data_IF_528869803761
#
_entry.id   IF_528869803761
#
_cell.length_a   1.000
_cell.length_b   1.000
_cell.length_c   1.000
_cell.angle_alpha   90.00
_cell.angle_beta   90.00
_cell.angle_gamma   90.00
#
_symmetry.space_group_name_H-M   'P 1'
#
loop_
_entity.id
_entity.type
_entity.pdbx_description
1 polymer ?
#
# COMPACT_ATOMS: atom_id res chain seq x y z
N UNK A 1 9.42 -9.61 7.43
CA UNK A 1 9.06 -8.40 7.19
C UNK A 1 7.90 -7.66 7.80
N UNK A 2 6.45 -8.20 7.55
CA UNK A 2 4.82 -8.49 7.34
C UNK A 2 4.56 -9.85 7.90
N UNK A 3 3.78 -10.72 8.57
CA UNK A 3 3.30 -11.59 8.41
C UNK A 3 2.24 -12.03 8.44
N UNK A 4 1.24 -12.16 8.07
CA UNK A 4 0.03 -12.75 7.96
C UNK A 4 -0.41 -14.17 8.35
N UNK A 5 -0.82 -14.90 10.30
CA UNK A 5 -1.02 -16.41 10.16
C UNK A 5 -2.72 -16.57 10.13
N UNK A 6 -3.26 -17.26 9.49
CA UNK A 6 -4.85 -17.49 9.63
C UNK A 6 -5.78 -16.88 10.07
N UNK A 7 -5.76 -15.24 9.15
CA UNK A 7 -6.33 -14.25 9.67
C UNK A 7 -7.20 -14.04 9.16
N UNK A 8 -8.68 -13.88 10.21
CA UNK A 8 -9.84 -14.14 9.94
C UNK A 8 -10.38 -12.40 10.79
N UNK A 9 -10.96 -11.59 9.73
CA UNK A 9 -11.86 -10.52 9.92
C UNK A 9 -13.15 -10.72 9.77
N UNK A 10 -13.67 -9.56 10.67
CA UNK A 10 -15.22 -9.07 10.69
C UNK A 10 -15.84 -7.94 10.23
N UNK A 11 -16.61 -7.54 9.52
CA UNK A 11 -17.33 -6.47 9.66
C UNK A 11 -18.81 -6.47 10.51
N UNK A 12 -19.11 -6.41 11.89
CA UNK A 12 -20.14 -6.97 12.40
C UNK A 12 -19.97 -8.52 12.29
N UNK A 13 -20.69 -9.44 12.04
CA UNK A 13 -21.59 -10.72 12.10
C UNK A 13 -20.76 -11.10 11.17
N UNK A 14 -20.29 -9.77 9.67
CA UNK A 14 -20.21 -10.34 8.49
C UNK A 14 -18.54 -10.98 8.61
N UNK A 15 -18.36 -12.26 8.16
CA UNK A 15 -16.95 -12.81 8.00
C UNK A 15 -16.56 -12.59 6.81
N UNK A 16 -15.58 -11.98 6.42
CA UNK A 16 -14.88 -10.88 5.11
C UNK A 16 -13.37 -11.37 5.05
N UNK A 17 -12.52 -11.82 5.95
CA UNK A 17 -11.46 -12.75 5.75
C UNK A 17 -11.33 -13.92 6.52
N UNK A 18 -11.09 -15.42 5.34
CA UNK A 18 -11.14 -16.56 5.84
C UNK A 18 -9.65 -17.00 5.29
N UNK A 19 -8.97 -17.22 7.29
CA UNK A 19 -7.77 -17.98 7.03
C UNK A 19 -6.85 -17.67 6.03
N UNK A 20 -6.65 -16.27 6.59
CA UNK A 20 -5.35 -15.22 5.04
C UNK A 20 -4.21 -15.27 5.87
N UNK A 21 -3.20 -15.99 4.98
CA UNK A 21 -1.76 -16.39 5.13
C UNK A 21 -1.08 -15.97 4.40
N UNK A 22 -0.08 -15.04 4.64
CA UNK A 22 1.06 -14.26 3.95
C UNK A 22 2.05 -13.91 4.39
N UNK A 23 3.21 -13.58 3.60
CA UNK A 23 4.16 -13.06 4.01
C UNK A 23 4.66 -11.93 2.82
N UNK A 24 5.35 -10.82 3.92
CA UNK A 24 6.18 -9.87 2.75
C UNK A 24 7.50 -9.36 3.54
N UNK A 25 8.48 -10.13 3.18
CA UNK A 25 9.81 -10.27 3.30
C UNK A 25 10.60 -8.78 3.26
N UNK A 26 11.88 -8.54 4.19
CA UNK A 26 11.81 -6.85 4.15
C UNK A 26 12.92 -6.55 2.65
N UNK A 27 12.49 -5.00 2.56
CA UNK A 27 12.79 -4.79 0.92
C UNK A 27 12.18 -5.01 -0.07
N UNK A 28 11.20 -5.88 -0.12
CA UNK A 28 10.31 -6.41 -1.10
C UNK A 28 9.39 -5.68 -1.57
N UNK A 29 8.98 -5.47 -2.96
CA UNK A 29 7.41 -5.19 -3.13
C UNK A 29 6.83 -6.27 -3.49
N UNK A 30 5.55 -6.33 -2.60
CA UNK A 30 4.70 -7.58 -2.61
C UNK A 30 3.48 -7.28 -3.13
N UNK A 31 2.96 -7.81 -4.40
CA UNK A 31 1.41 -7.41 -4.72
C UNK A 31 0.61 -8.44 -4.50
N UNK A 32 -0.76 -7.88 -3.81
CA UNK A 32 -1.49 -8.63 -3.87
C UNK A 32 -3.05 -8.36 -4.54
N UNK A 33 -3.03 -8.88 -5.79
CA UNK A 33 -3.93 -9.20 -6.83
C UNK A 33 -5.48 -9.61 -6.69
N UNK A 34 -6.91 -8.70 -7.31
CA UNK A 34 -7.86 -9.32 -6.79
C UNK A 34 -8.86 -8.24 -7.72
N UNK A 35 -10.04 -8.96 -7.50
CA UNK A 35 -11.50 -7.98 -8.20
C UNK A 35 -11.72 -7.08 -6.81
N UNK A 36 -12.76 -6.02 -7.10
CA UNK A 36 -13.08 -5.13 -6.26
C UNK A 36 -13.78 -6.07 -5.16
N UNK A 37 -13.76 -5.84 -3.86
CA UNK A 37 -14.76 -6.72 -2.90
C UNK A 37 -14.47 -7.82 -2.75
N UNK A 38 -12.70 -8.40 -2.74
CA UNK A 38 -12.32 -9.30 -2.53
C UNK A 38 -11.36 -9.31 -1.29
N UNK A 39 -11.72 -8.16 -0.26
CA UNK A 39 -10.98 -8.31 0.37
C UNK A 39 -9.60 -7.89 0.54
N UNK A 40 -9.11 -7.31 -0.20
CA UNK A 40 -7.63 -6.98 -0.38
C UNK A 40 -7.75 -5.46 0.90
N UNK A 41 -8.84 -4.63 0.66
CA UNK A 41 -8.57 -3.05 1.21
C UNK A 41 -9.06 -3.83 2.92
N UNK A 42 -9.28 -4.72 3.03
CA UNK A 42 -10.18 -5.45 4.40
C UNK A 42 -8.65 -6.03 5.24
N UNK A 43 -7.94 -6.31 4.22
CA UNK A 43 -6.38 -7.00 4.61
C UNK A 43 -5.13 -5.89 5.06
N UNK A 44 -5.69 -4.66 4.24
CA UNK A 44 -4.49 -3.51 4.88
C UNK A 44 -5.28 -3.10 5.78
N UNK A 45 -6.43 -2.57 6.21
CA UNK A 45 -7.17 -2.32 7.50
C UNK A 45 -7.08 -3.19 8.87
N UNK A 46 -6.65 -4.71 8.21
CA UNK A 46 -6.25 -5.96 9.51
C UNK A 46 -5.01 -5.42 10.33
N UNK A 47 -4.02 -5.34 8.80
CA UNK A 47 -2.74 -4.74 9.47
C UNK A 47 -2.73 -3.44 10.03
N UNK A 48 -3.97 -2.29 9.91
CA UNK A 48 -3.79 -1.27 10.43
C UNK A 48 -4.44 -1.26 11.79
N UNK A 49 -4.89 -2.20 12.33
CA UNK A 49 -5.50 -2.62 13.18
C UNK A 49 -6.73 -1.59 13.19
N UNK A 50 -7.64 -1.05 11.98
CA UNK A 50 -8.36 -0.30 11.34
C UNK A 50 -9.49 -1.09 11.65
N UNK A 51 -9.77 -2.87 11.44
CA UNK A 51 -10.50 -3.38 11.24
C UNK A 51 -9.77 -4.83 11.97
N UNK A 52 -9.81 -5.14 13.39
CA UNK A 52 -8.56 -5.86 13.77
C UNK A 52 -9.21 -7.25 13.83
N UNK A 53 -8.55 -8.47 13.41
CA UNK A 53 -8.58 -9.63 12.83
C UNK A 53 -9.50 -10.12 14.64
N UNK A 54 -10.48 -11.35 14.20
CA UNK A 54 -11.13 -11.94 15.39
C UNK A 54 -9.94 -13.06 15.64
N UNK A 55 -9.62 -13.61 15.01
CA UNK A 55 -8.53 -14.92 14.84
C UNK A 55 -7.62 -14.88 13.83
N UNK A 56 -6.56 -15.41 14.36
CA UNK A 56 -5.07 -15.04 14.30
C UNK A 56 -4.28 -14.52 14.22
N UNK A 57 -3.02 -13.84 13.67
CA UNK A 57 -2.02 -13.02 14.35
C UNK A 57 -1.50 -12.18 12.92
N UNK A 58 -0.71 -11.15 13.26
CA UNK A 58 -0.51 -10.29 12.07
C UNK A 58 0.65 -9.95 13.14
N UNK A 59 2.02 -10.10 12.80
CA UNK A 59 3.23 -9.23 13.00
C UNK A 59 3.59 -9.01 12.11
N UNK A 60 4.82 -7.66 12.68
CA UNK A 60 5.80 -7.01 11.82
C UNK A 60 7.07 -7.11 12.66
N UNK A 61 8.01 -7.48 12.39
CA UNK A 61 9.41 -7.24 12.39
C UNK A 61 9.25 -8.47 13.41
N UNK A 62 8.58 -9.75 13.09
CA UNK A 62 8.02 -10.56 14.50
C UNK A 62 7.65 -10.13 15.63
N UNK A 63 7.09 -9.03 15.92
CA UNK A 63 6.28 -8.64 17.14
C UNK A 63 4.92 -8.58 16.52
N UNK A 64 3.98 -9.28 17.28
CA UNK A 64 2.56 -9.40 17.26
C UNK A 64 2.15 -7.39 17.03
N UNK A 65 1.24 -7.74 16.48
CA UNK A 65 0.40 -6.21 16.28
C UNK A 65 -1.33 -6.28 17.37
N UNK A 66 -1.50 -7.12 17.88
CA UNK A 66 -2.69 -7.61 18.61
C UNK A 66 -2.77 -6.93 19.78
N UNK A 67 -4.08 -6.34 19.63
CA UNK A 67 -4.36 -4.97 20.72
C UNK A 67 -3.83 -3.63 20.71
N UNK A 68 -3.26 -3.56 19.43
CA UNK A 68 -2.36 -2.36 19.37
C UNK A 68 -3.68 -1.75 18.51
N UNK A 69 -3.84 -0.17 18.93
CA UNK A 69 -4.39 0.99 17.89
C UNK A 69 -3.72 1.70 17.01
N UNK A 70 -3.85 1.44 15.63
CA UNK A 70 -3.98 2.57 14.57
C UNK A 70 -2.78 3.07 14.79
N UNK A 71 -2.76 4.39 15.90
CA UNK A 71 -1.55 5.35 15.86
C UNK A 71 -0.86 4.11 16.53
N UNK A 72 -0.51 3.17 17.38
CA UNK A 72 0.49 3.06 17.98
C UNK A 72 0.89 1.83 16.68
N UNK A 73 0.31 1.37 15.61
CA UNK A 73 0.82 0.61 14.65
C UNK A 73 1.69 1.08 13.70
N UNK A 74 1.23 2.35 13.37
CA UNK A 74 1.84 3.60 12.78
C UNK A 74 3.36 4.25 12.88
N UNK A 75 3.41 4.13 14.42
CA UNK A 75 4.86 4.56 15.52
C UNK A 75 5.62 3.45 14.78
N UNK A 76 5.48 1.80 14.42
CA UNK A 76 6.02 0.88 14.43
C UNK A 76 7.11 1.09 13.25
N UNK A 77 6.63 2.32 12.07
CA UNK A 77 7.34 2.09 11.02
C UNK A 77 6.46 1.64 9.77
N UNK A 78 4.85 1.54 10.28
CA UNK A 78 3.92 1.04 8.81
C UNK A 78 2.96 2.59 8.42
N UNK A 79 3.39 2.50 7.17
CA UNK A 79 2.08 3.87 6.63
C UNK A 79 1.50 3.32 5.64
N UNK A 80 0.18 3.91 5.69
CA UNK A 80 -0.75 3.13 4.59
C UNK A 80 -1.05 4.80 4.02
N UNK A 81 -0.94 4.27 2.48
CA UNK A 81 -1.62 5.10 1.15
C UNK A 81 -2.96 4.29 0.60
N UNK A 82 -4.44 5.20 1.75
CA UNK A 82 -5.36 4.19 1.41
C UNK A 82 -5.67 4.69 0.14
N UNK A 83 -7.13 3.59 -0.57
CA UNK A 83 -8.08 3.96 -1.27
C UNK A 83 -8.49 5.16 -1.55
N UNK A 84 -8.63 5.88 -2.77
CA UNK A 84 -8.86 7.34 -2.76
C UNK A 84 -8.19 8.52 -2.08
N UNK A 85 -6.86 8.23 -1.84
CA UNK A 85 -5.83 9.46 -1.67
C UNK A 85 -5.83 9.92 -0.71
N UNK A 86 -7.13 9.65 0.34
CA UNK A 86 -7.27 10.83 1.68
C UNK A 86 -6.33 11.76 2.10
N UNK A 87 -6.22 12.66 0.65
CA UNK A 87 -5.39 13.97 1.08
C UNK A 87 -6.06 15.13 1.73
N UNK A 88 -5.81 16.08 2.51
CA UNK A 88 -6.34 16.88 3.11
C UNK A 88 -6.32 17.91 1.79
N UNK A 89 -7.61 18.11 1.62
CA UNK A 89 -8.29 19.02 0.32
C UNK A 89 -8.39 20.25 0.40
N UNK A 90 -8.30 20.60 1.93
CA UNK A 90 -7.84 22.33 2.24
C UNK A 90 -7.03 22.88 2.96
N UNK A 91 -6.31 21.90 2.32
CA UNK A 91 -4.26 22.19 3.08
C UNK A 91 -3.81 21.85 1.61
N UNK A 92 -2.62 22.70 1.37
CA UNK A 92 -1.49 23.45 0.89
C UNK A 92 -0.95 21.87 0.54
N UNK A 93 -0.35 21.40 -0.69
CA UNK A 93 0.69 20.66 -0.82
C UNK A 93 1.43 20.61 0.58
N UNK A 94 2.29 21.65 0.78
CA UNK A 94 3.48 21.87 1.75
C UNK A 94 2.70 21.10 2.85
N UNK A 95 1.75 21.64 2.94
CA UNK A 95 0.91 21.34 4.71
C UNK A 95 0.45 19.65 4.89
N UNK A 96 0.26 19.41 3.58
CA UNK A 96 -0.21 17.84 3.48
C UNK A 96 0.88 16.69 3.69
N UNK A 97 2.15 17.63 3.06
CA UNK A 97 3.40 16.87 3.70
C UNK A 97 3.62 16.74 4.96
N UNK A 98 3.95 18.10 5.20
CA UNK A 98 4.07 18.64 7.26
C UNK A 98 3.27 17.89 7.84
N UNK A 99 2.02 18.07 7.74
CA UNK A 99 1.52 17.23 8.32
C UNK A 99 1.52 15.82 8.92
N UNK A 100 1.59 14.72 7.95
CA UNK A 100 2.49 13.38 7.90
C UNK A 100 3.46 13.23 8.53
N UNK A 101 4.54 14.58 8.79
CA UNK A 101 5.87 14.25 9.15
C UNK A 101 6.47 13.75 10.17
N UNK A 102 7.56 12.75 10.34
CA UNK A 102 8.18 12.51 11.77
C UNK A 102 9.04 12.74 11.26
N UNK A 103 10.14 12.99 12.96
CA UNK A 103 11.40 13.75 12.76
C UNK A 103 12.08 12.47 12.16
N UNK A 104 12.92 12.70 10.80
CA UNK A 104 13.73 12.25 10.52
C UNK A 104 15.10 12.19 11.27
N UNK A 105 15.55 11.02 11.29
CA UNK A 105 17.20 10.72 11.83
C UNK A 105 18.03 9.75 11.20
N UNK A 106 19.15 10.03 10.51
CA UNK A 106 20.06 9.03 9.42
C UNK A 106 20.01 10.12 8.35
N UNK A 107 21.17 9.47 7.89
CA UNK A 107 21.34 9.64 6.57
C UNK A 107 19.87 8.90 5.53
N UNK A 108 19.37 8.94 4.20
CA UNK A 108 18.40 9.09 3.60
C UNK A 108 17.23 8.42 4.01
N UNK A 109 16.87 9.46 5.19
CA UNK A 109 15.70 9.64 5.79
C UNK A 109 14.92 10.78 4.89
N UNK A 110 13.39 10.57 4.71
CA UNK A 110 12.58 11.28 4.11
C UNK A 110 12.23 12.29 4.69
N UNK A 111 12.98 13.72 4.81
CA UNK A 111 12.34 15.11 4.69
C UNK A 111 11.55 15.74 3.43
N UNK A 112 11.57 17.26 3.69
CA UNK A 112 10.78 17.41 2.94
C UNK A 112 11.77 17.70 1.30
N UNK A 113 13.04 18.60 1.34
CA UNK A 113 13.67 18.06 -0.06
C UNK A 113 14.01 16.82 -0.40
N UNK A 114 14.11 15.42 0.20
CA UNK A 114 14.20 14.48 -0.14
C UNK A 114 12.91 14.10 -1.32
N UNK A 115 11.39 14.71 -0.20
CA UNK A 115 9.93 14.10 -1.06
C UNK A 115 10.57 15.13 -2.11
N UNK A 116 10.79 16.30 -2.53
CA UNK A 116 10.66 17.06 -3.43
C UNK A 116 11.66 16.79 -4.41
N UNK A 117 12.72 15.96 -3.74
CA UNK A 117 13.64 15.64 -5.15
C UNK A 117 12.91 14.07 -5.99
N UNK A 118 12.39 13.69 -5.30
CA UNK A 118 11.49 12.05 -5.42
C UNK A 118 10.51 12.52 -6.33
N UNK A 119 9.57 13.85 -5.95
CA UNK A 119 8.35 14.77 -6.45
C UNK A 119 9.00 15.72 -7.26
N UNK A 120 9.58 16.22 -8.22
CA UNK A 120 9.42 17.92 -8.29
C UNK A 120 8.16 18.82 -8.64
N UNK A 121 7.19 17.62 -9.32
CA UNK A 121 5.64 18.63 -9.42
C UNK A 121 5.12 19.17 -7.96
N UNK A 122 5.23 18.13 -6.99
CA UNK A 122 5.02 18.29 -5.77
C UNK A 122 6.12 19.65 -5.23
N UNK A 123 7.09 20.24 -5.47
CA UNK A 123 7.65 21.19 -5.52
C UNK A 123 7.11 22.36 -5.65
N UNK A 124 6.69 22.64 -7.08
CA UNK A 124 6.33 23.04 -8.24
C UNK A 124 5.16 23.27 -7.64
N UNK A 125 4.21 22.84 -7.01
CA UNK A 125 3.29 22.83 -6.52
C UNK A 125 2.85 23.24 -5.07
N UNK A 126 3.85 23.26 -4.46
CA UNK A 126 3.59 23.07 -2.94
C UNK A 126 3.18 24.35 -2.27
N UNK A 127 2.83 25.46 -2.37
CA UNK A 127 1.36 26.38 -1.95
C UNK A 127 0.24 25.66 -2.59
N UNK A 128 0.31 25.52 -3.51
CA UNK A 128 -1.32 25.03 -4.15
C UNK A 128 -2.02 23.63 -3.08
N UNK A 129 -3.46 24.42 -2.82
CA UNK A 129 -4.31 23.93 -2.44
C UNK A 129 -4.60 22.42 -3.57
N UNK A 130 -4.43 21.05 -2.15
CA UNK A 130 -4.24 19.53 -2.54
C UNK A 130 -5.76 19.58 -3.53
N UNK A 131 -6.42 19.87 -3.55
CA UNK A 131 -8.16 20.02 -4.38
C UNK A 131 -8.17 20.52 -5.77
N UNK A 132 -6.58 21.54 -5.83
CA UNK A 132 -6.88 21.86 -7.04
C UNK A 132 -5.65 21.00 -8.07
N UNK A 133 -4.67 20.12 -7.25
CA UNK A 133 -4.06 18.82 -8.13
C UNK A 133 -5.16 17.84 -9.39
N UNK A 134 -4.08 17.66 -10.06
CA UNK A 134 -4.98 16.41 -10.62
C UNK A 134 -4.62 15.14 -10.09
N UNK A 135 -5.86 14.41 -10.88
CA UNK A 135 -5.94 12.84 -9.86
C UNK A 135 -4.03 12.46 -9.50
N UNK A 136 -3.71 12.39 -10.55
CA UNK A 136 -2.35 11.86 -10.76
C UNK A 136 -1.13 12.44 -9.18
N UNK A 137 -1.05 13.71 -9.23
CA UNK A 137 -0.85 14.83 -8.25
C UNK A 137 -1.35 14.66 -7.07
N UNK A 138 -2.53 14.48 -6.74
CA UNK A 138 -2.65 14.05 -5.78
C UNK A 138 -2.51 12.49 -5.26
N UNK A 139 -2.81 11.59 -6.03
CA UNK A 139 -1.64 10.03 -5.75
C UNK A 139 -0.56 10.23 -5.05
N UNK A 140 0.02 11.15 -6.24
CA UNK A 140 1.82 11.37 -5.72
C UNK A 140 2.10 12.43 -4.19
N UNK A 141 1.40 13.35 -4.26
CA UNK A 141 0.68 13.85 -2.64
C UNK A 141 0.56 12.41 -1.60
N UNK A 142 -0.46 12.20 -1.85
CA UNK A 142 -0.81 10.62 -1.21
C UNK A 142 0.10 9.87 -0.38
N UNK A 143 0.87 9.78 -1.88
CA UNK A 143 2.80 8.57 -1.26
C UNK A 143 3.28 9.25 -0.47
N UNK A 144 3.44 10.42 -1.40
CA UNK A 144 4.49 11.28 -0.68
C UNK A 144 4.62 11.49 0.77
N UNK A 145 3.33 12.02 1.25
CA UNK A 145 3.16 12.24 2.71
C UNK A 145 3.21 10.94 3.81
N UNK A 146 2.71 9.65 3.09
CA UNK A 146 3.52 8.41 4.21
C UNK A 146 4.88 8.41 3.67
N UNK A 147 5.57 8.84 2.61
CA UNK A 147 7.10 8.62 2.91
C UNK A 147 7.17 9.39 4.07
N UNK A 148 7.03 10.44 4.31
CA UNK A 148 7.09 11.67 5.22
C UNK A 148 7.16 11.07 6.53
N UNK A 149 6.66 10.09 6.88
CA UNK A 149 6.56 9.11 8.08
C UNK A 149 7.90 8.08 8.63
N UNK A 150 8.69 8.45 7.38
CA UNK A 150 9.49 7.23 7.42
C UNK A 150 9.25 5.93 8.10
N UNK A 151 8.46 5.33 7.38
CA UNK A 151 8.10 4.12 7.09
C UNK A 151 9.16 2.77 7.02
N UNK A 152 9.02 1.61 7.61
CA UNK A 152 10.31 0.32 7.18
C UNK A 152 9.04 -0.30 5.83
N UNK A 153 7.62 -0.40 6.89
CA UNK A 153 6.56 -0.84 5.45
C UNK A 153 5.17 0.62 4.73
N UNK A 154 5.80 0.34 3.59
CA UNK A 154 4.76 1.35 3.08
C UNK A 154 3.43 0.12 2.44
N UNK A 155 2.09 0.55 2.98
CA UNK A 155 0.55 -0.15 2.51
C UNK A 155 0.20 0.90 1.52
N UNK A 156 0.02 0.32 0.28
CA UNK A 156 -0.67 1.15 -0.67
C UNK A 156 -2.01 0.36 -0.99
N UNK A 157 -3.16 0.85 -0.74
CA UNK A 157 -4.52 0.17 -1.25
C UNK A 157 -5.01 1.03 -2.75
N UNK A 158 -4.90 0.28 -3.69
CA UNK A 158 -5.08 0.44 -4.97
C UNK A 158 -4.77 1.63 -5.70
N UNK A 159 -3.56 1.92 -5.68
CA UNK A 159 -3.09 3.40 -5.93
C UNK A 159 -3.07 4.02 -7.49
N UNK A 160 -3.72 2.75 -8.19
CA UNK A 160 -3.78 3.11 -9.93
C UNK A 160 -5.58 3.55 -10.02
N UNK A 161 -5.81 3.70 -9.03
CA UNK A 161 -7.17 3.17 -9.44
C UNK A 161 -7.96 5.27 -9.61
N UNK A 162 -8.61 4.66 -11.21
CA UNK A 162 -9.77 5.74 -11.50
C UNK A 162 -8.57 6.98 -11.89
N UNK A 163 -6.59 6.17 -12.50
CA UNK A 163 -6.36 7.28 -13.19
C UNK A 163 -5.61 6.77 -14.63
N UNK A 164 -5.66 7.82 -15.33
CA UNK A 164 -4.84 7.61 -16.81
C UNK A 164 -3.58 6.55 -17.20
N UNK A 165 -3.35 6.11 -17.62
CA UNK A 165 -2.61 5.13 -18.22
C UNK A 165 -1.53 5.70 -18.16
N UNK A 166 -0.78 6.71 -18.61
CA UNK A 166 0.59 7.58 -18.49
C UNK A 166 0.34 7.96 -16.62
N UNK A 167 0.11 8.19 -15.95
CA UNK A 167 -0.08 8.42 -14.82
C UNK A 167 -0.24 6.80 -14.04
N UNK A 168 -0.68 5.94 -14.46
CA UNK A 168 -0.09 4.47 -13.71
C UNK A 168 1.04 4.21 -14.02
N UNK A 169 1.74 4.48 -15.09
CA UNK A 169 3.31 3.47 -15.15
C UNK A 169 4.15 4.91 -14.20
N UNK A 170 3.58 6.16 -14.58
CA UNK A 170 4.39 7.19 -13.44
C UNK A 170 4.58 6.34 -12.10
N UNK A 171 3.09 5.96 -11.25
CA UNK A 171 3.42 5.62 -10.15
C UNK A 171 4.00 4.00 -10.03
N UNK A 172 3.99 3.32 -11.18
CA UNK A 172 4.91 2.31 -11.12
C UNK A 172 6.48 2.15 -11.17
N UNK A 173 6.67 3.62 -11.80
CA UNK A 173 8.19 3.81 -11.89
C UNK A 173 8.54 4.20 -10.26
N UNK A 174 7.55 4.80 -9.31
CA UNK A 174 8.31 5.51 -8.56
C UNK A 174 7.84 4.32 -7.41
N UNK A 175 7.42 3.20 -7.23
CA UNK A 175 7.23 2.63 -6.61
C UNK A 175 8.34 1.65 -7.11
N UNK A 176 9.09 1.07 -8.06
CA UNK A 176 10.05 0.79 -8.57
C UNK A 176 11.52 1.28 -7.73
N UNK A 177 11.75 2.87 -7.77
CA UNK A 177 12.74 3.53 -7.08
C UNK A 177 12.72 3.50 -5.45
N UNK A 178 11.10 3.39 -5.24
CA UNK A 178 11.19 3.14 -3.55
C UNK A 178 11.51 1.66 -3.11
N UNK A 179 11.62 0.55 -3.95
CA UNK A 179 12.23 -0.81 -4.01
C UNK A 179 13.90 -0.51 -3.51
N UNK A 180 14.38 -1.62 -2.31
CA UNK A 180 15.81 -1.38 -1.77
C UNK A 180 15.58 -0.79 -0.70
N UNK A 181 14.66 0.57 -0.32
CA UNK A 181 14.82 1.78 0.53
C UNK A 181 13.71 1.55 1.72
N UNK A 182 12.52 0.80 1.33
CA UNK A 182 11.70 0.38 2.31
C UNK A 182 11.20 -1.03 1.58
N UNK A 183 10.10 -1.52 2.37
CA UNK A 183 9.03 -2.38 1.91
C UNK A 183 7.95 -1.90 1.38
N UNK A 184 7.50 -2.45 0.49
CA UNK A 184 6.31 -2.12 -0.02
C UNK A 184 5.33 -3.56 -0.38
N UNK A 185 4.11 -3.10 0.29
CA UNK A 185 3.02 -4.06 -0.08
C UNK A 185 1.96 -3.56 -0.32
N UNK A 186 1.38 -3.98 -2.21
CA UNK A 186 0.72 -3.66 -2.55
C UNK A 186 -0.51 -3.88 -3.03
N UNK A 187 -1.96 -3.46 -2.83
CA UNK A 187 -3.16 -3.76 -2.88
C UNK A 187 -3.15 -3.50 -4.45
N UNK A 188 -3.88 -4.25 -5.37
CA UNK A 188 -4.34 -3.95 -6.72
C UNK A 188 -4.97 -4.44 -7.48
N UNK A 189 -5.72 -4.04 -8.49
CA UNK A 189 -6.57 -4.70 -9.50
C UNK A 189 -5.71 -4.35 -10.72
N UNK A 190 -5.18 -3.41 -11.11
CA UNK A 190 -4.38 -3.20 -12.46
C UNK A 190 -2.91 -4.49 -12.44
N UNK A 191 -3.82 -5.43 -12.97
CA UNK A 191 -2.60 -6.56 -13.40
C UNK A 191 -1.06 -6.27 -13.76
N UNK A 192 -1.15 -5.62 -14.92
CA UNK A 192 -0.35 -5.24 -15.70
C UNK A 192 1.27 -4.19 -14.64
N UNK A 193 0.40 -3.34 -14.36
CA UNK A 193 0.95 -2.52 -13.17
C UNK A 193 1.45 -3.26 -12.34
N UNK A 194 0.53 -4.30 -11.32
CA UNK A 194 1.29 -5.02 -10.37
C UNK A 194 2.05 -5.97 -11.04
N UNK A 195 2.46 -6.13 -12.02
CA UNK A 195 3.30 -7.23 -12.40
C UNK A 195 4.44 -6.44 -12.49
N UNK A 196 4.51 -5.41 -12.95
CA UNK A 196 5.33 -4.46 -13.41
C UNK A 196 6.20 -4.42 -12.27
N UNK A 197 5.82 -4.31 -11.16
CA UNK A 197 6.33 -3.74 -9.66
C UNK A 197 7.04 -4.64 -8.85
N UNK A 198 5.99 -5.93 -8.67
CA UNK A 198 6.28 -6.89 -7.72
C UNK A 198 7.52 -7.83 -7.83
N UNK A 199 8.26 -8.04 -6.75
CA UNK A 199 8.74 -9.13 -6.46
C UNK A 199 8.33 -10.89 -6.21
N UNK A 200 6.88 -10.89 -5.65
CA UNK A 200 6.15 -11.98 -5.43
C UNK A 200 4.71 -11.29 -5.87
N UNK A 201 3.50 -12.27 -6.08
CA UNK A 201 2.08 -12.10 -6.14
C UNK A 201 1.44 -12.83 -5.25
N UNK A 202 0.65 -12.47 -4.50
CA UNK A 202 -0.52 -13.17 -4.02
C UNK A 202 -2.31 -12.75 -4.78
N UNK A 203 -2.84 -14.00 -4.86
CA UNK A 203 -4.02 -13.48 -5.37
C UNK A 203 -5.26 -13.47 -4.05
N UNK A 204 -6.00 -12.55 -4.30
CA UNK A 204 -7.29 -12.99 -3.32
C UNK A 204 -8.35 -12.97 -3.78
N UNK A 205 -9.22 -14.09 -3.58
CA UNK A 205 -10.75 -13.71 -4.16
C UNK A 205 -11.67 -14.41 -2.66
N UNK A 206 -12.44 -14.05 -2.65
CA UNK A 206 -13.85 -14.09 -1.37
C UNK A 206 -13.01 -14.00 -0.15
N UNK A 207 -12.06 -13.12 0.25
CA UNK A 207 -11.69 -13.03 1.05
C UNK A 207 -10.40 -14.27 1.78
N UNK A 208 -10.09 -15.16 1.02
CA UNK A 208 -9.09 -15.77 0.61
C UNK A 208 -7.47 -16.15 -0.31
N UNK A 209 -6.17 -16.26 0.35
CA UNK A 209 -5.87 -16.34 -1.10
C UNK A 209 -5.78 -17.88 -1.62
N UNK A 210 -5.65 -17.76 -2.77
CA UNK A 210 -6.30 -18.68 -3.66
C UNK A 210 -5.03 -19.07 -4.84
N UNK A 211 -4.18 -18.41 -4.61
CA UNK A 211 -3.10 -18.66 -5.79
C UNK A 211 -1.16 -17.43 -4.86
N UNK A 212 -0.52 -18.17 -4.97
CA UNK A 212 0.60 -17.16 -4.77
C UNK A 212 1.81 -17.25 -5.50
N UNK A 213 2.71 -16.88 -5.92
CA UNK A 213 4.16 -17.23 -6.58
C UNK A 213 4.84 -15.63 -7.10
N UNK A 214 5.70 -16.11 -8.30
CA UNK A 214 6.53 -15.09 -8.70
C UNK A 214 5.58 -14.23 -9.51
N UNK A 215 5.97 -12.93 -10.50
CA UNK A 215 5.18 -12.72 -11.51
C UNK A 215 5.57 -12.95 -12.39
N UNK A 216 6.25 -13.84 -12.74
CA UNK A 216 6.71 -14.69 -14.30
C UNK A 216 5.62 -16.11 -14.06
N UNK A 217 6.05 -16.20 -13.31
CA UNK A 217 5.01 -17.75 -13.08
C UNK A 217 3.11 -17.55 -13.22
N UNK A 218 2.63 -16.33 -12.73
CA UNK A 218 1.66 -15.58 -12.89
C UNK A 218 1.71 -15.39 -14.02
N UNK A 219 2.12 -14.50 -15.45
CA UNK A 219 2.18 -14.15 -16.46
C UNK A 219 1.83 -15.14 -17.33
N UNK A 220 2.55 -16.15 -16.98
CA UNK A 220 2.35 -17.50 -18.00
C UNK A 220 1.01 -18.03 -18.01
N UNK A 221 0.34 -17.95 -16.72
CA UNK A 221 -0.39 -19.26 -16.31
C UNK A 221 -2.09 -18.73 -16.17
N UNK A 222 -2.48 -18.94 -18.04
CA UNK A 222 -3.67 -18.44 -18.07
C UNK A 222 -5.13 -18.79 -17.70
N UNK A 223 -4.87 -20.30 -16.89
CA UNK A 223 -5.88 -20.74 -16.15
C UNK A 223 -5.91 -19.77 -14.61
N UNK A 224 -5.09 -19.41 -14.05
CA UNK A 224 -5.43 -18.99 -12.66
C UNK A 224 -5.81 -17.30 -13.36
N UNK A 225 -5.31 -16.72 -14.39
CA UNK A 225 -5.57 -15.23 -15.24
C UNK A 225 -7.24 -15.04 -15.00
N UNK A 226 -7.49 -16.12 -15.84
CA UNK A 226 -9.08 -16.07 -16.70
C UNK A 226 -9.93 -16.74 -15.13
N UNK A 227 -9.38 -17.70 -14.19
CA UNK A 227 -10.32 -18.05 -12.95
C UNK A 227 -10.34 -16.72 -12.09
N UNK A 228 -9.67 -16.27 -11.60
CA UNK A 228 -9.38 -15.36 -11.01
C UNK A 228 -9.27 -14.03 -10.91
N UNK A 229 -8.74 -13.32 -11.71
CA UNK A 229 -8.59 -12.39 -12.49
C UNK A 229 -9.49 -11.71 -13.48
N UNK A 230 -9.99 -12.83 -14.56
CA UNK A 230 -10.61 -12.14 -15.59
C UNK A 230 -10.22 -11.58 -16.24
N UNK A 231 -9.08 -12.12 -16.72
CA UNK A 231 -8.18 -10.97 -17.75
C UNK A 231 -7.52 -12.52 -18.59
#
# INVERSE_FOLDING_TARGET
MLELESVNTYYGDSHVLWDVSLAVPQGKCVAMLGRNGMGKTTIMRSIMGLTPPRAGVVRFKGASLKGLEPYQIARKGIALVPQGRGIFASLSVKENLVIGAREASGEGAWDLDEVYAHFPILKERSKMYANLLSGGEQQMLAVARALMRNPDLLLMDEPSEGLAPLVIDEIGNTICRLKGRLTVFLAEQNFNMALSVADYVYIVSKGSVVWEGPPDALRDNEEVKQKWLGV
#
